data_IF_622997998655
#
_entry.id   IF_622997998655
#
_cell.length_a   1.000
_cell.length_b   1.000
_cell.length_c   1.000
_cell.angle_alpha   90.00
_cell.angle_beta   90.00
_cell.angle_gamma   90.00
#
_symmetry.space_group_name_H-M   'P 1'
#
loop_
_entity.id
_entity.type
_entity.pdbx_description
1 polymer ?
#
# COMPACT_ATOMS: atom_id res chain seq x y z
N UNK A 1 5.38 25.30 -2.86
CA UNK A 1 5.18 25.47 -1.89
C UNK A 1 5.52 24.61 -0.98
N UNK A 2 5.73 24.59 0.30
CA UNK A 2 6.71 23.53 1.37
C UNK A 2 5.51 22.38 1.12
N UNK A 3 5.94 20.99 0.33
CA UNK A 3 5.07 20.02 0.16
C UNK A 3 4.70 19.62 1.63
N UNK A 4 3.02 19.46 1.53
CA UNK A 4 2.87 19.01 2.88
C UNK A 4 3.16 17.49 3.16
N UNK A 5 3.32 17.45 4.54
CA UNK A 5 3.67 15.65 4.44
C UNK A 5 2.54 14.56 4.30
N UNK A 6 2.57 14.45 2.82
CA UNK A 6 2.18 13.49 2.11
C UNK A 6 0.92 12.38 3.38
N UNK A 7 0.35 11.81 3.36
CA UNK A 7 -0.54 11.25 4.77
C UNK A 7 -0.86 10.05 3.46
N UNK A 8 -0.80 8.93 4.57
CA UNK A 8 -0.63 7.48 3.60
C UNK A 8 -1.22 6.62 4.97
N UNK A 9 -2.47 5.90 4.46
CA UNK A 9 -3.02 5.06 5.09
C UNK A 9 -2.48 3.71 5.17
N UNK A 10 -1.91 3.48 6.38
CA UNK A 10 -0.64 2.43 6.98
C UNK A 10 -1.96 0.89 7.97
N UNK A 11 -1.64 0.24 6.60
CA UNK A 11 -2.15 -1.26 7.31
C UNK A 11 -1.15 -2.61 6.71
N UNK A 12 -0.48 -3.01 7.80
CA UNK A 12 0.10 -4.04 7.37
C UNK A 12 -0.46 -5.63 6.99
N UNK A 13 -1.50 -5.94 7.44
CA UNK A 13 -2.67 -6.63 6.77
C UNK A 13 -4.00 -6.10 6.83
N UNK A 14 -4.42 -6.21 5.69
CA UNK A 14 -6.09 -6.32 5.96
C UNK A 14 -6.48 -7.49 5.39
N UNK A 15 -6.97 -8.09 6.27
CA UNK A 15 -7.87 -9.28 5.83
C UNK A 15 -8.87 -9.13 4.84
N UNK A 16 -9.46 -10.72 4.42
CA UNK A 16 -10.84 -10.27 3.52
C UNK A 16 -11.75 -9.49 3.61
N UNK A 17 -12.21 -9.35 4.65
CA UNK A 17 -13.53 -8.82 5.48
C UNK A 17 -13.40 -7.62 6.11
N UNK A 18 -11.99 -6.77 5.35
CA UNK A 18 -11.79 -5.18 5.54
C UNK A 18 -11.07 -4.92 6.71
N UNK A 19 -10.73 -6.12 7.31
CA UNK A 19 -10.36 -5.67 8.97
C UNK A 19 -8.81 -5.45 8.56
N UNK A 20 -8.28 -4.23 9.52
CA UNK A 20 -6.78 -4.07 9.01
C UNK A 20 -6.17 -4.29 10.47
N UNK A 21 -5.24 -5.43 10.21
CA UNK A 21 -4.43 -5.53 11.54
C UNK A 21 -3.32 -4.75 10.95
N UNK A 22 -3.07 -3.30 12.02
CA UNK A 22 -1.89 -2.39 12.01
C UNK A 22 -0.70 -3.47 12.93
N UNK A 23 0.20 -2.64 12.21
CA UNK A 23 1.98 -3.20 12.77
C UNK A 23 2.58 -1.95 12.95
N UNK A 24 1.94 -0.54 12.50
CA UNK A 24 2.22 0.61 12.76
C UNK A 24 1.16 1.91 12.97
N UNK A 25 1.32 3.05 13.30
CA UNK A 25 0.77 4.27 13.33
C UNK A 25 0.67 4.61 11.66
N UNK A 26 -0.57 5.41 11.57
CA UNK A 26 -0.44 6.01 9.80
C UNK A 26 0.82 6.53 9.70
N UNK A 27 1.54 6.03 8.55
CA UNK A 27 3.13 6.97 8.08
C UNK A 27 2.44 7.91 7.62
N UNK A 28 3.83 9.30 7.47
CA UNK A 28 3.67 10.63 6.71
C UNK A 28 4.92 10.06 6.26
N UNK A 29 4.85 10.01 5.03
CA UNK A 29 5.86 9.70 3.63
C UNK A 29 6.76 10.94 3.81
N UNK A 30 7.97 10.27 3.91
CA UNK A 30 9.40 11.17 3.86
C UNK A 30 9.41 12.05 2.62
N UNK A 31 10.52 12.54 2.32
CA UNK A 31 11.04 12.82 0.80
C UNK A 31 11.50 11.48 0.22
N UNK A 32 11.25 11.46 -0.88
CA UNK A 32 11.26 10.11 -1.69
C UNK A 32 10.70 8.85 -1.30
N UNK A 33 9.67 9.08 -0.80
CA UNK A 33 8.45 7.71 -0.14
C UNK A 33 7.23 8.86 -0.97
N UNK A 34 6.67 7.47 -1.03
CA UNK A 34 5.45 7.65 -1.47
C UNK A 34 3.99 6.54 -0.81
N UNK A 35 2.69 6.98 -0.74
CA UNK A 35 1.85 5.71 -0.57
C UNK A 35 1.99 4.45 -1.52
N UNK A 36 1.97 3.54 -0.80
CA UNK A 36 1.67 2.01 -1.39
C UNK A 36 0.20 1.54 -0.79
N UNK A 37 -0.35 0.62 -1.95
CA UNK A 37 -1.16 -0.48 -1.63
C UNK A 37 -0.91 -1.73 -2.58
N UNK A 38 -0.37 -2.75 -2.04
CA UNK A 38 -0.13 -4.26 -1.93
C UNK A 38 -1.01 -5.07 -2.16
N UNK A 39 -2.05 -6.13 -3.03
CA UNK A 39 -2.76 -6.52 -3.02
C UNK A 39 -1.77 -7.72 -3.23
N UNK A 40 -1.98 -8.92 -2.34
CA UNK A 40 -1.14 -10.57 -2.87
C UNK A 40 -2.42 -11.67 -3.00
N UNK A 41 -2.28 -12.23 -4.25
CA UNK A 41 -3.36 -13.18 -4.63
C UNK A 41 -2.45 -14.91 -4.74
N UNK A 42 -3.20 -15.73 -4.70
CA UNK A 42 -3.02 -17.03 -4.65
C UNK A 42 -3.76 -17.75 -5.87
N UNK A 43 -3.37 -17.80 -7.08
CA UNK A 43 -4.21 -17.78 -8.82
C UNK A 43 -5.15 -16.73 -8.47
N UNK A 44 -6.34 -16.53 -8.22
CA UNK A 44 -7.73 -16.04 -8.44
C UNK A 44 -7.91 -15.19 -7.47
N UNK A 45 -7.64 -15.33 -6.21
CA UNK A 45 -8.35 -15.30 -4.38
C UNK A 45 -7.06 -14.56 -3.63
N UNK A 46 -7.19 -13.43 -3.46
CA UNK A 46 -6.84 -12.54 -2.40
C UNK A 46 -6.38 -12.90 -1.55
N UNK A 47 -5.25 -13.23 -0.91
CA UNK A 47 -5.32 -13.92 0.64
C UNK A 47 -5.29 -12.49 2.06
N UNK A 48 -4.05 -11.31 1.24
CA UNK A 48 -4.34 -10.35 2.28
C UNK A 48 -4.13 -8.92 1.13
N UNK A 49 -3.70 -7.72 1.79
CA UNK A 49 -3.74 -6.24 1.54
C UNK A 49 -2.92 -5.93 2.43
N UNK A 50 -1.66 -5.35 1.71
CA UNK A 50 -0.46 -3.78 2.82
C UNK A 50 -0.46 -2.92 2.16
N UNK A 51 -0.76 -1.72 3.11
CA UNK A 51 -0.43 -0.51 2.40
C UNK A 51 0.10 0.82 3.66
N UNK A 52 1.04 1.28 3.38
CA UNK A 52 1.59 2.09 4.06
C UNK A 52 2.80 3.11 3.20
N UNK A 53 3.85 3.51 3.45
CA UNK A 53 4.83 4.53 3.16
C UNK A 53 5.82 3.85 2.41
N UNK A 54 6.25 3.94 1.53
CA UNK A 54 7.05 3.09 0.71
C UNK A 54 8.51 3.91 -0.45
N UNK A 55 9.51 3.85 -0.09
CA UNK A 55 10.78 4.14 -1.40
C UNK A 55 10.45 3.49 -2.96
N UNK A 56 11.06 4.14 -3.85
CA UNK A 56 11.14 3.46 -4.67
C UNK A 56 9.55 2.48 -5.52
N UNK A 57 8.51 3.15 -4.88
CA UNK A 57 7.08 2.55 -5.31
C UNK A 57 6.94 2.49 -6.86
N UNK A 58 6.97 1.63 -7.51
CA UNK A 58 6.12 1.05 -8.72
C UNK A 58 4.99 0.00 -8.95
N UNK A 59 4.41 0.50 -9.78
CA UNK A 59 3.01 -0.01 -9.89
C UNK A 59 3.40 -0.93 -10.85
N UNK A 60 3.03 -2.33 -10.34
CA UNK A 60 3.36 -3.68 -10.99
C UNK A 60 2.23 -4.54 -10.70
N UNK A 61 1.78 -5.72 -11.50
CA UNK A 61 1.52 -6.81 -11.47
C UNK A 61 3.00 -8.14 -11.54
N UNK A 62 3.41 -8.44 -10.41
CA UNK A 62 4.70 -9.72 -10.64
C UNK A 62 3.94 -11.01 -10.04
N UNK A 63 4.43 -12.47 -10.94
CA UNK A 63 4.18 -13.57 -10.49
C UNK A 63 3.58 -14.78 -10.45
N UNK A 64 4.04 -15.62 -10.65
CA UNK A 64 3.30 -16.94 -11.14
C UNK A 64 2.62 -17.71 -10.60
N UNK A 65 2.88 -17.92 -9.50
CA UNK A 65 1.33 -19.08 -8.75
C UNK A 65 1.29 -17.99 -7.25
N UNK A 66 1.84 -17.00 -6.77
CA UNK A 66 1.27 -15.78 -6.02
C UNK A 66 1.83 -14.28 -6.76
N UNK A 67 0.44 -14.26 -6.91
CA UNK A 67 0.53 -12.67 -7.56
C UNK A 67 0.96 -11.57 -6.78
N UNK A 68 1.14 -10.51 -7.05
CA UNK A 68 1.61 -9.32 -6.01
C UNK A 68 1.24 -8.01 -7.19
N UNK A 69 0.11 -7.22 -6.89
CA UNK A 69 -0.34 -6.00 -7.47
C UNK A 69 -0.20 -4.55 -6.61
N UNK A 70 0.85 -4.46 -6.50
CA UNK A 70 1.33 -2.88 -6.14
C UNK A 70 0.76 -1.78 -7.27
N UNK A 71 -0.16 -1.02 -6.12
CA UNK A 71 -0.86 -0.04 -6.51
C UNK A 71 -0.45 1.52 -6.07
N UNK A 72 -0.54 3.09 -6.57
CA UNK A 72 -1.35 3.88 -5.92
C UNK A 72 0.30 4.34 -5.12
N UNK A 73 1.13 4.10 -6.05
CA UNK A 73 2.78 4.31 -6.26
C UNK A 73 2.61 6.34 -6.33
N UNK A 74 1.74 6.95 -5.74
CA UNK A 74 2.05 7.98 -6.22
C UNK A 74 1.89 9.13 -4.57
N UNK A 75 2.13 10.93 -5.41
CA UNK A 75 1.45 11.78 -4.19
C UNK A 75 0.63 12.14 -3.95
N UNK A 76 -0.44 11.37 -3.75
CA UNK A 76 -2.05 12.04 -3.62
C UNK A 76 -2.00 11.24 -2.02
N UNK A 77 -2.44 11.96 -1.40
CA UNK A 77 -2.89 11.64 0.12
C UNK A 77 -3.91 10.88 0.26
N UNK A 78 -3.48 9.96 1.00
CA UNK A 78 -4.57 8.18 1.41
C UNK A 78 -5.07 7.70 -0.34
N UNK A 79 -4.58 7.95 -1.03
CA UNK A 79 -4.51 7.48 -2.46
C UNK A 79 -4.72 5.87 -2.05
N UNK A 80 -3.94 5.35 -0.92
CA UNK A 80 -3.79 3.68 -0.68
C UNK A 80 -4.97 3.51 0.51
N UNK A 81 -6.21 3.85 0.41
CA UNK A 81 -7.33 4.08 1.12
C UNK A 81 -8.10 3.11 0.36
N UNK A 82 -8.90 2.42 0.64
CA UNK A 82 -9.44 1.41 -0.06
C UNK A 82 -10.71 1.72 -0.93
#
# INVERSE_FOLDING_TARGET
>A
GPGGALKCYNCYRELRNGTCVPDAPPCTAQPGESCYRQQIFAEHVVLYSSSGCIRNCKNVQAGVYIHHINRCCSHKDLCNLS
#
